data_IF_893946673951
#
_entry.id   IF_893946673951
#
_cell.length_a   1.000
_cell.length_b   1.000
_cell.length_c   1.000
_cell.angle_alpha   90.00
_cell.angle_beta   90.00
_cell.angle_gamma   90.00
#
_symmetry.space_group_name_H-M   'P 1'
#
loop_
_entity.id
_entity.type
_entity.pdbx_description
1 polymer ?
#
# COMPACT_ATOMS: atom_id res chain seq x y z
N UNK A 1 73.33 5.84 43.89
CA UNK A 1 72.54 7.07 42.92
C UNK A 1 72.38 6.24 41.65
N UNK A 2 71.08 6.00 41.21
CA UNK A 2 70.79 5.13 39.38
C UNK A 2 71.84 4.11 39.03
N UNK A 3 71.31 3.30 39.02
CA UNK A 3 70.30 2.68 38.13
C UNK A 3 71.18 2.11 36.47
N UNK A 4 71.45 1.10 36.39
CA UNK A 4 71.18 0.67 35.30
C UNK A 4 71.02 -1.14 35.45
N UNK A 5 70.14 -1.56 34.59
CA UNK A 5 69.85 -3.04 34.54
C UNK A 5 69.25 -3.41 33.45
N UNK A 6 69.21 -4.30 32.43
CA UNK A 6 69.52 -4.89 31.16
C UNK A 6 68.11 -5.75 31.26
N UNK A 7 67.41 -5.71 30.38
CA UNK A 7 66.40 -6.49 29.58
C UNK A 7 66.38 -8.21 30.47
N UNK A 8 65.52 -8.71 30.49
CA UNK A 8 65.28 -10.75 29.75
C UNK A 8 63.82 -10.41 29.79
N UNK A 9 62.88 -11.87 29.13
CA UNK A 9 62.73 -13.28 29.42
C UNK A 9 60.75 -12.62 28.72
N UNK A 10 60.61 -13.11 27.54
CA UNK A 10 60.12 -13.79 26.89
C UNK A 10 59.64 -15.10 27.81
N UNK A 11 57.54 -15.49 28.25
CA UNK A 11 57.67 -16.59 28.84
C UNK A 11 56.54 -17.40 28.08
N UNK A 12 56.90 -18.40 27.70
CA UNK A 12 55.49 -19.54 27.26
C UNK A 12 54.56 -19.83 26.81
N UNK A 13 54.22 -20.55 26.04
CA UNK A 13 55.29 -22.02 25.81
C UNK A 13 54.54 -22.41 24.50
N UNK A 14 54.92 -24.00 23.75
CA UNK A 14 55.15 -24.32 22.30
C UNK A 14 54.15 -25.70 22.70
N UNK A 15 53.48 -26.26 21.80
CA UNK A 15 53.07 -27.20 21.24
C UNK A 15 52.01 -28.58 21.93
N UNK A 16 51.69 -29.47 20.97
CA UNK A 16 51.76 -30.51 19.73
C UNK A 16 51.03 -30.23 18.95
N UNK A 17 50.96 -30.34 17.18
CA UNK A 17 50.20 -31.03 16.01
C UNK A 17 49.76 -32.48 16.18
N UNK A 18 48.61 -32.64 15.78
CA UNK A 18 48.64 -34.22 15.73
C UNK A 18 48.46 -33.96 13.92
N UNK A 19 48.90 -34.84 13.25
CA UNK A 19 48.21 -35.16 11.86
C UNK A 19 48.13 -36.77 11.73
N UNK A 20 47.73 -37.44 10.47
CA UNK A 20 47.12 -38.66 9.83
C UNK A 20 45.74 -38.74 10.19
N UNK A 21 45.20 -39.72 9.31
CA UNK A 21 45.31 -40.36 8.18
C UNK A 21 44.35 -40.40 7.08
N UNK A 22 44.51 -40.74 5.92
CA UNK A 22 43.40 -41.03 4.69
C UNK A 22 43.12 -42.09 4.26
N UNK A 23 41.41 -41.96 3.75
CA UNK A 23 41.13 -42.50 3.08
C UNK A 23 40.83 -44.57 2.96
N UNK A 24 39.91 -45.15 2.45
CA UNK A 24 39.41 -45.37 1.36
C UNK A 24 37.88 -45.70 0.88
N UNK A 25 37.88 -45.41 -0.56
CA UNK A 25 36.90 -45.36 -1.52
C UNK A 25 36.32 -46.93 -1.41
N UNK A 26 34.81 -47.18 -1.65
CA UNK A 26 34.67 -48.67 -2.59
C UNK A 26 33.06 -48.35 -2.76
N UNK A 27 33.07 -49.03 -4.16
CA UNK A 27 31.79 -49.54 -4.52
C UNK A 27 30.34 -49.43 -4.46
N UNK A 28 29.39 -49.15 -5.97
CA UNK A 28 28.17 -48.92 -5.56
C UNK A 28 27.31 -50.20 -5.28
N UNK A 29 26.13 -49.50 -4.62
CA UNK A 29 25.31 -50.44 -4.76
C UNK A 29 23.62 -49.79 -4.37
N UNK A 30 22.39 -50.22 -5.11
CA UNK A 30 21.37 -49.36 -5.29
C UNK A 30 20.89 -48.88 -3.77
N UNK A 31 19.71 -47.85 -3.88
CA UNK A 31 19.73 -47.39 -3.05
C UNK A 31 18.06 -47.76 -2.79
N UNK A 32 18.11 -48.29 -1.30
CA UNK A 32 17.22 -48.97 -0.76
C UNK A 32 16.13 -48.20 -0.71
N UNK A 33 14.67 -48.47 -0.97
CA UNK A 33 13.59 -48.10 -1.37
C UNK A 33 12.70 -48.04 0.42
N UNK A 34 13.01 -46.89 0.78
CA UNK A 34 12.06 -46.40 2.08
C UNK A 34 10.81 -45.88 1.67
N UNK A 35 10.02 -46.08 1.89
CA UNK A 35 8.30 -45.37 2.05
C UNK A 35 8.63 -44.36 2.31
N UNK A 36 7.85 -43.35 1.12
CA UNK A 36 7.60 -42.07 1.56
C UNK A 36 6.64 -41.90 3.05
N UNK A 37 6.80 -40.86 4.16
CA UNK A 37 5.84 -40.56 4.87
C UNK A 37 4.99 -40.21 4.65
N UNK A 38 3.41 -40.70 4.98
CA UNK A 38 2.41 -40.26 4.27
C UNK A 38 2.56 -38.84 5.47
N UNK A 39 1.95 -37.42 4.31
CA UNK A 39 1.58 -36.55 4.99
C UNK A 39 -0.09 -36.28 5.42
N UNK A 40 -0.80 -35.71 6.44
CA UNK A 40 -1.68 -35.50 6.91
C UNK A 40 -2.02 -35.31 5.90
N UNK A 41 -3.24 -35.08 4.98
CA UNK A 41 -4.52 -34.58 4.16
C UNK A 41 -5.00 -33.91 5.28
N UNK A 42 -4.75 -32.31 4.99
CA UNK A 42 -5.42 -30.97 5.96
C UNK A 42 -6.50 -30.84 5.16
N UNK A 43 -7.74 -31.44 5.72
CA UNK A 43 -9.18 -30.63 5.11
C UNK A 43 -9.58 -29.58 4.78
N UNK A 44 -9.02 -28.90 5.90
CA UNK A 44 -9.45 -27.01 5.98
C UNK A 44 -8.52 -26.14 4.95
N UNK A 45 -8.06 -26.76 3.88
CA UNK A 45 -7.81 -26.34 2.29
C UNK A 45 -8.62 -26.39 1.03
N UNK A 46 -9.84 -27.11 1.15
CA UNK A 46 -10.80 -27.30 0.07
C UNK A 46 -11.56 -26.12 -0.63
N UNK A 47 -11.40 -25.23 0.29
CA UNK A 47 -12.45 -23.94 -0.38
C UNK A 47 -11.86 -22.96 -0.56
N UNK A 48 -11.20 -22.78 -2.23
CA UNK A 48 -10.75 -22.04 -3.02
C UNK A 48 -10.20 -22.59 -4.50
N UNK A 49 -10.99 -23.58 -5.11
CA UNK A 49 -10.98 -24.53 -6.64
C UNK A 49 -11.59 -22.86 -7.42
N UNK A 50 -11.12 -22.13 -8.02
CA UNK A 50 -11.90 -21.25 -9.00
C UNK A 50 -12.20 -21.85 -10.29
N UNK A 51 -13.48 -21.80 -10.98
CA UNK A 51 -13.81 -22.87 -12.19
C UNK A 51 -12.66 -21.96 -13.05
N UNK A 52 -12.24 -22.21 -14.29
CA UNK A 52 -11.91 -21.60 -15.54
C UNK A 52 -13.16 -21.17 -16.28
N UNK A 53 -12.66 -20.08 -17.16
CA UNK A 53 -14.17 -19.14 -17.78
C UNK A 53 -14.31 -20.03 -19.37
N UNK A 54 -15.28 -20.39 -19.36
CA UNK A 54 -15.84 -20.35 -20.40
C UNK A 54 -16.04 -19.79 -21.60
N UNK A 55 -15.30 -19.91 -22.65
CA UNK A 55 -15.23 -18.99 -23.49
C UNK A 55 -16.73 -18.77 -24.25
N UNK A 56 -17.03 -17.57 -25.09
CA UNK A 56 -18.67 -17.35 -25.61
C UNK A 56 -18.95 -15.93 -26.03
N UNK A 57 -19.76 -15.63 -27.21
CA UNK A 57 -19.38 -14.90 -28.49
C UNK A 57 -19.58 -13.73 -28.00
N UNK A 58 -18.95 -13.07 -29.14
CA UNK A 58 -19.06 -11.53 -29.80
C UNK A 58 -20.88 -10.62 -29.92
N UNK A 59 -20.80 -9.65 -29.38
CA UNK A 59 -21.46 -8.64 -30.09
C UNK A 59 -21.39 -6.74 -29.40
N UNK A 60 -21.23 -6.33 -30.64
CA UNK A 60 -21.64 -5.00 -31.38
C UNK A 60 -21.57 -3.72 -29.80
N UNK A 61 -21.20 -2.57 -30.45
CA UNK A 61 -21.30 -1.21 -29.44
C UNK A 61 -22.95 -0.69 -29.14
N UNK A 62 -22.66 -0.02 -28.11
CA UNK A 62 -24.18 0.53 -27.76
C UNK A 62 -23.85 2.00 -27.89
N UNK A 63 -24.56 2.62 -28.68
CA UNK A 63 -24.51 4.08 -28.88
C UNK A 63 -25.49 4.86 -27.49
N UNK A 64 -24.36 6.05 -27.48
CA UNK A 64 -24.81 6.84 -26.51
C UNK A 64 -26.42 7.78 -26.60
N UNK A 65 -27.13 7.63 -25.79
CA UNK A 65 -28.42 8.89 -25.57
C UNK A 65 -28.35 9.76 -24.99
N UNK A 66 -28.57 10.50 -26.01
CA UNK A 66 -28.80 12.35 -25.35
C UNK A 66 -29.68 12.44 -24.42
N UNK A 67 -29.12 13.92 -23.47
CA UNK A 67 -29.98 14.46 -22.83
C UNK A 67 -31.73 15.49 -23.12
N UNK A 68 -32.83 15.41 -22.41
CA UNK A 68 -33.67 16.02 -23.00
C UNK A 68 -33.54 17.47 -22.00
N UNK A 69 -33.61 18.54 -23.79
CA UNK A 69 -33.99 19.54 -24.01
C UNK A 69 -35.66 20.41 -23.38
N UNK A 70 -35.52 20.90 -22.32
CA UNK A 70 -37.17 21.49 -21.55
C UNK A 70 -36.90 22.76 -22.81
N UNK A 71 -38.15 22.64 -23.42
CA UNK A 71 -38.96 23.80 -24.27
C UNK A 71 -39.80 24.69 -23.35
N UNK A 72 -39.72 25.63 -23.21
CA UNK A 72 -40.74 27.25 -22.69
C UNK A 72 -41.68 27.62 -23.85
N UNK A 73 -42.84 27.30 -22.87
CA UNK A 73 -44.25 28.14 -23.88
C UNK A 73 -45.27 27.81 -22.76
N UNK A 74 -45.06 29.23 -21.94
CA UNK A 74 -46.40 30.38 -22.14
C UNK A 74 -47.65 29.75 -22.21
N UNK A 75 -48.33 30.44 -20.79
CA UNK A 75 -49.66 30.57 -20.93
C UNK A 75 -49.90 31.18 -19.57
N UNK A 76 -50.60 32.94 -19.35
CA UNK A 76 -51.29 33.39 -18.50
C UNK A 76 -52.40 33.35 -18.52
N UNK A 77 -52.78 33.04 -16.76
CA UNK A 77 -54.57 33.55 -17.52
C UNK A 77 -54.26 34.68 -15.96
N UNK A 78 -55.45 35.26 -16.51
CA UNK A 78 -56.04 36.83 -15.76
C UNK A 78 -56.37 36.22 -14.40
N UNK A 79 -55.84 37.01 -12.98
CA UNK A 79 -56.39 36.57 -11.79
C UNK A 79 -55.10 37.67 -10.93
N UNK A 80 -55.88 38.61 -10.43
CA UNK A 80 -55.31 39.40 -8.71
C UNK A 80 -54.57 38.38 -7.92
N UNK A 81 -53.93 39.00 -7.18
CA UNK A 81 -53.22 38.02 -5.88
C UNK A 81 -53.52 37.45 -5.11
N UNK A 82 -54.94 37.86 -4.62
CA UNK A 82 -55.68 37.28 -3.71
C UNK A 82 -56.68 35.32 -4.36
N UNK A 83 -56.52 35.49 -5.47
CA UNK A 83 -56.57 34.57 -6.29
C UNK A 83 -55.83 33.02 -6.28
N UNK A 84 -54.66 33.52 -6.00
CA UNK A 84 -53.63 32.35 -6.46
C UNK A 84 -53.05 31.81 -4.84
N UNK A 85 -53.55 32.38 -4.00
CA UNK A 85 -53.66 31.91 -2.65
C UNK A 85 -54.25 30.97 -1.70
N UNK A 86 -55.16 30.83 -2.96
CA UNK A 86 -56.70 29.55 -2.55
C UNK A 86 -56.31 28.44 -3.30
N UNK A 87 -55.87 28.63 -4.59
CA UNK A 87 -55.44 27.15 -5.19
C UNK A 87 -54.49 26.35 -4.98
N UNK A 88 -53.39 26.66 -4.63
CA UNK A 88 -52.24 25.94 -3.97
C UNK A 88 -52.42 25.26 -2.64
N UNK A 89 -53.62 24.86 -1.99
CA UNK A 89 -53.70 24.14 -0.94
C UNK A 89 -54.84 23.02 -1.40
N UNK A 90 -55.16 22.77 -2.11
CA UNK A 90 -55.77 21.08 -2.54
C UNK A 90 -55.50 20.55 -3.93
N UNK A 91 -54.02 20.12 -4.34
CA UNK A 91 -53.26 19.46 -4.89
C UNK A 91 -52.30 18.94 -4.92
N UNK A 92 -52.31 17.74 -3.62
CA UNK A 92 -51.18 17.01 -3.16
C UNK A 92 -51.12 15.54 -2.75
N UNK A 93 -52.15 14.79 -3.72
CA UNK A 93 -52.57 13.04 -3.37
C UNK A 93 -52.65 12.35 -4.98
N UNK A 94 -51.60 11.92 -5.01
CA UNK A 94 -51.89 10.32 -5.55
C UNK A 94 -51.42 10.24 -6.77
N UNK A 95 -50.72 9.45 -7.05
CA UNK A 95 -50.38 7.87 -7.58
C UNK A 95 -48.77 8.12 -8.43
N UNK A 96 -48.11 6.74 -8.98
CA UNK A 96 -48.37 5.35 -8.20
C UNK A 96 -46.96 4.97 -7.89
N UNK A 97 -46.38 3.81 -7.15
CA UNK A 97 -47.86 2.18 -7.24
C UNK A 97 -46.68 1.67 -8.11
N UNK A 98 -46.51 0.24 -7.27
CA UNK A 98 -45.62 -0.99 -7.53
C UNK A 98 -46.52 -1.95 -6.51
N UNK A 99 -47.34 -3.34 -7.26
CA UNK A 99 -47.73 -3.95 -7.20
C UNK A 99 -46.68 -5.10 -7.94
N UNK A 100 -46.87 -6.41 -7.23
CA UNK A 100 -47.43 -7.43 -5.94
C UNK A 100 -45.96 -8.56 -6.08
N UNK A 101 -47.05 -9.52 -5.32
CA UNK A 101 -48.24 -10.07 -5.10
C UNK A 101 -48.00 -11.78 -4.01
N UNK A 102 -48.91 -11.93 -3.00
CA UNK A 102 -49.44 -13.28 -2.52
C UNK A 102 -50.31 -12.47 -1.63
N UNK A 103 -51.97 -12.77 -1.63
CA UNK A 103 -52.88 -13.70 -1.73
C UNK A 103 -52.43 -14.50 -0.47
N UNK A 104 -54.22 -14.64 0.40
CA UNK A 104 -54.58 -14.41 0.88
C UNK A 104 -54.95 -15.14 2.29
N UNK A 105 -56.60 -14.91 3.28
CA UNK A 105 -57.97 -14.93 2.43
C UNK A 105 -58.63 -13.56 3.33
N UNK A 106 -59.68 -13.36 2.51
CA UNK A 106 -60.40 -12.43 3.00
C UNK A 106 -61.40 -12.05 4.45
N UNK A 107 -61.36 -11.66 5.11
CA UNK A 107 -62.60 -10.89 5.56
C UNK A 107 -62.60 -9.55 5.43
N UNK A 108 -63.85 -9.24 4.94
CA UNK A 108 -64.99 -8.15 4.18
C UNK A 108 -65.83 -7.85 5.33
N UNK A 109 -64.90 -6.62 5.84
CA UNK A 109 -65.02 -5.83 6.51
C UNK A 109 -66.17 -4.63 5.89
N UNK A 110 -67.35 -4.78 6.13
CA UNK A 110 -68.64 -3.61 5.78
C UNK A 110 -68.20 -2.31 6.05
N UNK A 111 -67.87 -1.17 4.90
CA UNK A 111 -67.69 0.40 5.28
C UNK A 111 -69.23 0.82 5.27
N UNK A 112 -69.82 0.67 6.44
CA UNK A 112 -70.89 1.59 6.69
C UNK A 112 -70.36 3.08 7.02
N UNK A 113 -71.46 4.29 6.73
CA UNK A 113 -71.50 5.44 6.65
C UNK A 113 -70.56 6.08 8.10
N UNK A 114 -69.64 6.36 7.95
CA UNK A 114 -68.41 7.22 8.74
C UNK A 114 -69.61 7.88 9.57
N UNK A 115 -69.89 7.96 11.23
CA UNK A 115 -70.56 9.21 11.71
C UNK A 115 -69.85 10.61 12.18
N UNK A 116 -69.79 11.56 11.80
CA UNK A 116 -69.08 12.30 12.08
C UNK A 116 -68.44 12.13 13.55
N UNK A 117 -67.20 12.19 13.48
CA UNK A 117 -66.46 11.52 15.38
C UNK A 117 -66.69 12.92 16.00
N UNK A 118 -66.55 12.87 17.16
CA UNK A 118 -66.88 14.32 18.06
C UNK A 118 -65.52 14.69 17.79
N UNK A 119 -65.39 16.03 18.18
CA UNK A 119 -64.17 16.75 18.64
C UNK A 119 -63.30 16.28 19.76
N UNK A 120 -63.70 15.43 20.62
CA UNK A 120 -63.07 15.11 21.53
C UNK A 120 -62.88 13.63 21.04
N UNK A 121 -63.73 12.33 20.07
CA UNK A 121 -62.88 11.14 19.33
C UNK A 121 -61.89 11.54 18.66
N UNK A 122 -61.96 12.54 17.62
CA UNK A 122 -61.06 13.13 17.16
C UNK A 122 -59.58 13.54 17.35
N UNK A 123 -59.65 14.09 18.32
CA UNK A 123 -58.78 14.83 19.67
C UNK A 123 -57.69 13.41 20.24
N UNK A 124 -58.24 12.34 20.75
CA UNK A 124 -58.20 11.09 21.21
C UNK A 124 -57.27 10.46 19.99
N UNK A 125 -58.02 10.10 18.98
CA UNK A 125 -56.93 10.02 17.60
C UNK A 125 -55.68 10.03 17.36
N UNK A 126 -55.96 11.48 17.39
CA UNK A 126 -54.84 12.41 17.42
C UNK A 126 -53.53 11.95 17.93
N UNK A 127 -54.06 11.76 19.87
CA UNK A 127 -53.07 11.40 20.50
C UNK A 127 -52.26 10.11 20.42
N UNK A 128 -53.15 9.10 19.76
CA UNK A 128 -52.74 7.74 19.19
C UNK A 128 -51.15 7.80 18.21
N UNK A 129 -51.87 8.63 17.12
CA UNK A 129 -51.24 8.95 16.33
C UNK A 129 -49.62 9.25 16.56
N UNK A 130 -49.16 10.09 17.67
CA UNK A 130 -48.39 10.42 18.40
C UNK A 130 -47.38 8.76 17.88
N UNK A 131 -45.93 8.99 17.01
CA UNK A 131 -44.92 7.78 17.32
C UNK A 131 -44.70 7.91 18.58
N UNK A 132 -44.75 6.72 18.91
CA UNK A 132 -44.41 6.01 20.66
C UNK A 132 -43.14 6.64 20.70
N UNK A 133 -42.47 6.89 22.23
CA UNK A 133 -41.12 7.33 22.40
C UNK A 133 -39.90 6.74 21.73
N UNK A 134 -40.64 5.54 21.92
CA UNK A 134 -39.64 4.45 21.69
C UNK A 134 -38.77 4.30 20.58
N UNK A 135 -39.78 4.84 19.49
CA UNK A 135 -39.78 4.48 17.69
C UNK A 135 -39.20 6.02 17.57
N UNK A 136 -39.27 6.95 18.47
CA UNK A 136 -38.63 8.38 18.05
C UNK A 136 -37.20 8.21 18.76
N UNK A 137 -36.80 7.51 20.00
CA UNK A 137 -35.50 7.19 20.34
C UNK A 137 -35.43 6.11 19.64
N UNK A 138 -35.38 5.41 19.30
CA UNK A 138 -34.69 4.34 18.05
C UNK A 138 -34.26 4.90 16.82
N UNK A 139 -34.64 5.65 16.40
CA UNK A 139 -34.31 6.59 14.95
C UNK A 139 -33.81 7.34 15.24
N UNK A 140 -33.15 8.36 16.39
CA UNK A 140 -32.37 9.36 17.01
C UNK A 140 -31.12 8.64 16.95
N UNK A 141 -30.43 7.14 18.00
CA UNK A 141 -29.98 6.00 17.96
C UNK A 141 -29.64 5.34 16.86
N UNK A 142 -30.21 5.07 15.76
CA UNK A 142 -29.98 4.85 14.56
C UNK A 142 -29.37 5.86 13.77
N UNK A 143 -29.86 7.01 13.32
CA UNK A 143 -29.09 7.96 13.10
C UNK A 143 -27.77 8.01 13.68
N UNK A 144 -27.64 8.45 14.59
CA UNK A 144 -26.15 8.81 15.11
C UNK A 144 -25.13 7.56 15.09
N UNK A 145 -25.90 6.03 14.89
CA UNK A 145 -24.89 5.11 14.06
C UNK A 145 -25.19 5.01 13.07
N UNK A 146 -25.50 5.64 11.77
CA UNK A 146 -25.59 5.80 10.53
C UNK A 146 -24.45 7.27 9.98
N UNK A 147 -24.76 8.23 10.99
CA UNK A 147 -23.57 8.98 11.20
C UNK A 147 -22.19 8.98 10.98
N UNK A 148 -22.20 8.30 12.41
CA UNK A 148 -20.82 7.74 13.69
C UNK A 148 -19.85 6.98 12.21
N UNK A 149 -20.88 5.90 11.35
CA UNK A 149 -20.54 5.22 10.53
C UNK A 149 -19.87 5.47 9.01
N UNK A 150 -20.83 6.63 8.60
CA UNK A 150 -20.19 7.23 7.36
C UNK A 150 -19.24 8.37 7.79
N UNK A 151 -18.72 8.73 9.15
CA UNK A 151 -18.03 9.47 9.52
C UNK A 151 -16.58 8.69 9.82
N UNK A 152 -16.59 7.42 10.24
CA UNK A 152 -15.53 6.27 10.32
C UNK A 152 -15.28 6.15 8.75
N UNK A 153 -16.07 5.66 7.70
CA UNK A 153 -15.74 5.37 6.07
C UNK A 153 -15.23 6.43 5.36
N UNK A 154 -15.53 7.66 5.82
CA UNK A 154 -14.70 8.97 5.32
C UNK A 154 -13.33 9.19 5.79
N UNK A 155 -13.61 8.66 7.15
CA UNK A 155 -11.91 8.72 7.79
C UNK A 155 -11.08 7.97 7.33
N UNK A 156 -11.56 6.77 6.99
CA UNK A 156 -10.53 5.92 6.49
C UNK A 156 -10.47 6.09 4.89
N UNK A 157 -11.48 6.54 4.37
CA UNK A 157 -11.08 7.40 2.65
C UNK A 157 -10.00 8.30 2.67
N UNK A 158 -10.41 8.92 3.71
CA UNK A 158 -9.44 10.13 3.92
C UNK A 158 -7.75 9.92 4.36
N UNK A 159 -7.45 8.42 5.15
CA UNK A 159 -6.37 8.20 4.83
C UNK A 159 -6.10 7.50 4.22
N UNK A 160 -6.36 6.84 3.45
CA UNK A 160 -6.08 6.21 1.85
C UNK A 160 -5.23 7.43 1.02
N UNK A 161 -6.48 8.30 0.88
CA UNK A 161 -6.25 9.06 -0.39
C UNK A 161 -5.49 10.42 -0.22
N UNK A 162 -6.23 10.77 0.38
CA UNK A 162 -5.45 12.20 1.12
C UNK A 162 -4.28 12.53 1.21
N UNK A 163 -3.90 11.24 2.41
CA UNK A 163 -2.14 11.53 2.78
C UNK A 163 -1.26 10.57 1.73
N UNK A 164 -1.86 10.09 0.79
CA UNK A 164 -1.02 9.79 -0.56
C UNK A 164 -0.79 10.85 -1.89
N UNK A 165 -1.98 11.53 -1.95
CA UNK A 165 -1.58 12.97 -2.64
C UNK A 165 -0.97 13.67 -2.08
N UNK A 166 -0.66 14.30 -0.74
CA UNK A 166 0.24 15.40 -0.03
C UNK A 166 1.61 14.55 0.11
N UNK A 167 2.06 12.94 0.22
CA UNK A 167 2.99 12.60 0.33
C UNK A 167 3.67 12.92 -1.33
N UNK A 168 2.98 12.43 -2.15
CA UNK A 168 3.73 12.87 -3.71
C UNK A 168 3.94 14.34 -3.81
N UNK A 169 2.61 15.17 -3.45
CA UNK A 169 2.97 16.51 -3.66
C UNK A 169 4.50 16.68 -2.70
N UNK A 170 5.09 16.31 -1.49
CA UNK A 170 6.06 16.88 -0.71
C UNK A 170 7.00 16.04 -1.45
N UNK A 171 7.01 14.99 -1.94
CA UNK A 171 8.32 13.79 -2.77
C UNK A 171 8.40 14.25 -4.03
N UNK A 172 7.50 14.79 -4.62
CA UNK A 172 7.80 15.63 -6.18
C UNK A 172 8.68 17.13 -5.79
N UNK A 173 8.30 17.84 -4.31
CA UNK A 173 8.91 18.79 -4.21
C UNK A 173 10.05 18.83 -3.60
N UNK A 174 10.82 18.24 -2.96
CA UNK A 174 12.15 17.27 -2.87
C UNK A 174 13.08 16.82 -3.84
N UNK A 175 12.20 16.13 -4.73
CA UNK A 175 12.69 15.71 -6.10
C UNK A 175 13.00 17.09 -6.85
N UNK A 176 12.43 18.00 -6.98
CA UNK A 176 12.63 19.14 -7.64
C UNK A 176 13.69 20.03 -6.69
N UNK A 177 13.64 20.02 -5.68
CA UNK A 177 14.86 20.51 -4.60
C UNK A 177 16.23 20.38 -5.18
N UNK A 178 16.11 18.97 -5.10
CA UNK A 178 17.21 18.57 -5.24
C UNK A 178 18.07 18.46 -6.29
N UNK A 179 16.84 18.40 -7.17
CA UNK A 179 16.89 18.51 -9.33
C UNK A 179 17.69 20.03 -9.32
N UNK A 180 17.24 21.24 -8.55
CA UNK A 180 17.94 22.64 -9.01
C UNK A 180 19.26 22.70 -7.65
N UNK A 181 19.28 21.80 -7.03
CA UNK A 181 20.38 21.86 -5.74
C UNK A 181 21.58 21.69 -6.92
N UNK A 182 21.70 20.45 -7.41
CA UNK A 182 22.39 19.70 -8.23
C UNK A 182 23.09 20.73 -9.45
N UNK A 183 21.11 21.32 -10.05
CA UNK A 183 21.76 22.32 -10.97
C UNK A 183 22.19 23.41 -11.10
N UNK A 184 22.10 23.81 -9.59
CA UNK A 184 22.73 24.99 -9.24
C UNK A 184 24.52 25.09 -8.09
N UNK A 185 25.23 23.46 -8.81
CA UNK A 185 26.44 22.95 -8.37
C UNK A 185 26.50 23.28 -6.96
N UNK A 186 25.76 23.25 -5.91
CA UNK A 186 25.88 23.05 -4.43
C UNK A 186 26.09 21.49 -4.09
N UNK A 187 27.22 21.44 -4.27
CA UNK A 187 27.30 19.79 -3.88
C UNK A 187 27.13 20.00 -2.17
N UNK A 188 26.75 18.50 -1.71
CA UNK A 188 26.79 18.06 -0.49
C UNK A 188 27.61 16.95 -0.58
N UNK A 189 28.67 17.30 -0.39
CA UNK A 189 30.07 16.40 -0.38
C UNK A 189 29.68 15.47 1.39
N UNK A 190 29.69 14.77 1.44
CA UNK A 190 29.73 13.79 2.77
C UNK A 190 28.85 12.77 3.58
N UNK A 191 28.19 12.50 4.69
CA UNK A 191 27.62 12.38 5.55
C UNK A 191 26.08 13.22 5.06
N UNK A 192 25.27 12.59 4.79
CA UNK A 192 23.54 12.85 5.05
C UNK A 192 23.73 12.82 6.31
N UNK A 193 22.09 14.30 6.48
CA UNK A 193 21.71 14.15 8.08
C UNK A 193 20.46 13.63 8.17
N UNK A 194 20.20 12.90 8.74
CA UNK A 194 18.67 12.37 9.19
C UNK A 194 17.76 12.93 8.13
N UNK A 195 16.83 12.62 7.19
CA UNK A 195 15.97 13.39 6.62
C UNK A 195 16.24 14.09 5.42
N UNK A 196 17.35 14.43 5.27
CA UNK A 196 18.10 15.07 3.84
C UNK A 196 18.22 13.80 3.29
N UNK A 197 17.24 14.69 1.86
CA UNK A 197 17.26 14.03 0.52
C UNK A 197 18.54 13.73 0.48
N UNK A 198 19.18 12.79 -0.76
CA UNK A 198 20.26 12.57 -1.37
C UNK A 198 20.39 11.87 -2.72
N UNK A 199 19.40 11.41 -3.06
CA UNK A 199 19.17 10.78 -4.40
C UNK A 199 17.65 10.30 -4.88
N UNK A 200 17.61 9.72 -5.99
CA UNK A 200 16.12 9.99 -6.58
C UNK A 200 16.30 8.23 -7.04
N UNK A 201 14.99 7.59 -6.37
CA UNK A 201 14.90 6.22 -6.75
C UNK A 201 13.88 6.00 -8.13
N UNK A 202 14.32 5.55 -9.13
CA UNK A 202 13.64 4.71 -10.31
C UNK A 202 13.01 3.80 -10.70
N UNK A 203 12.01 3.48 -10.49
CA UNK A 203 11.72 1.66 -10.84
C UNK A 203 10.54 2.10 -12.44
N UNK A 204 11.27 1.86 -13.15
CA UNK A 204 10.54 2.34 -14.57
C UNK A 204 9.16 1.22 -14.64
N UNK A 205 9.46 -0.28 -14.55
CA UNK A 205 8.66 -0.84 -14.69
C UNK A 205 7.21 -0.85 -13.39
N UNK A 206 7.14 0.14 -12.65
CA UNK A 206 6.69 0.37 -11.46
C UNK A 206 6.55 1.91 -11.38
N UNK A 207 6.39 2.35 -12.99
CA UNK A 207 6.72 3.98 -12.78
C UNK A 207 6.67 5.01 -11.31
N UNK A 208 7.31 4.26 -10.55
CA UNK A 208 8.24 4.77 -9.65
C UNK A 208 9.39 5.99 -9.84
N UNK A 209 9.10 7.18 -9.13
CA UNK A 209 10.22 8.48 -8.75
C UNK A 209 9.79 8.66 -7.41
N UNK A 210 11.03 8.75 -6.95
CA UNK A 210 11.14 8.99 -5.51
C UNK A 210 12.33 9.49 -4.76
N UNK A 211 12.11 10.54 -4.02
CA UNK A 211 13.66 10.87 -3.50
C UNK A 211 13.70 9.56 -2.75
N UNK A 212 15.30 9.66 -2.68
CA UNK A 212 15.59 9.32 -1.30
C UNK A 212 16.79 9.80 -0.11
N UNK A 213 16.35 9.78 0.87
CA UNK A 213 16.70 10.76 2.24
C UNK A 213 17.44 9.25 2.97
N UNK A 214 18.33 9.91 4.08
CA UNK A 214 18.97 9.44 5.37
C UNK A 214 18.16 9.05 6.06
N UNK A 215 18.14 7.83 6.66
CA UNK A 215 17.55 7.20 7.81
C UNK A 215 16.26 6.90 7.46
N UNK A 216 15.44 6.05 8.24
CA UNK A 216 14.39 5.29 7.79
C UNK A 216 12.82 5.72 8.68
N UNK A 217 13.42 7.11 9.46
CA UNK A 217 12.14 7.65 10.87
C UNK A 217 10.80 7.72 9.88
N UNK A 218 9.42 7.44 10.53
CA UNK A 218 8.45 7.58 9.96
C UNK A 218 8.37 9.48 9.70
N UNK A 219 8.22 9.93 10.58
CA UNK A 219 8.13 11.54 10.88
C UNK A 219 8.92 12.40 9.72
N UNK A 220 9.97 11.94 9.93
CA UNK A 220 11.26 12.54 8.79
C UNK A 220 10.97 12.20 7.46
N UNK A 221 11.14 10.99 7.22
CA UNK A 221 11.65 10.44 6.15
C UNK A 221 9.80 9.78 5.23
N UNK A 222 9.65 8.41 6.01
CA UNK A 222 8.40 7.76 5.03
C UNK A 222 7.38 8.08 5.23
N UNK A 223 6.88 8.62 5.92
CA UNK A 223 5.90 9.88 5.95
C UNK A 223 5.99 11.01 4.91
N UNK A 224 6.44 11.61 4.32
CA UNK A 224 6.77 12.92 3.30
C UNK A 224 6.82 11.23 2.18
N UNK A 225 6.45 10.54 1.79
CA UNK A 225 6.54 9.32 0.44
C UNK A 225 8.17 9.68 0.02
N UNK A 226 8.53 9.53 0.77
CA UNK A 226 10.20 9.10 0.40
C UNK A 226 10.38 7.76 1.11
N UNK A 227 11.54 7.48 0.11
CA UNK A 227 12.54 5.81 0.73
C UNK A 227 13.28 6.41 1.37
N UNK A 228 13.54 5.75 2.36
CA UNK A 228 14.53 5.91 3.79
C UNK A 228 16.03 4.85 2.98
N UNK A 229 17.11 5.59 3.27
CA UNK A 229 17.99 4.93 3.43
C UNK A 229 18.51 4.40 4.41
N UNK A 230 18.84 3.47 5.31
CA UNK A 230 19.46 2.25 6.31
C UNK A 230 20.75 3.28 6.89
N UNK A 231 20.71 4.51 6.91
CA UNK A 231 22.07 5.10 7.37
C UNK A 231 22.46 5.17 9.10
N UNK A 232 21.54 4.40 9.59
CA UNK A 232 21.92 5.06 11.20
C UNK A 232 21.62 4.00 11.48
N UNK A 233 23.16 3.95 13.09
CA UNK A 233 23.05 2.81 13.95
C UNK A 233 23.27 1.36 13.79
N UNK A 234 23.13 0.24 13.55
CA UNK A 234 23.39 -1.00 13.71
C UNK A 234 22.88 -1.72 12.49
N UNK A 235 21.84 -0.54 11.92
CA UNK A 235 21.42 -0.84 10.50
C UNK A 235 22.12 -0.29 9.71
N UNK A 236 23.19 0.39 9.59
CA UNK A 236 23.77 0.96 8.74
C UNK A 236 24.44 0.52 7.44
N UNK A 237 24.29 0.97 6.26
CA UNK A 237 24.32 0.06 5.02
C UNK A 237 25.16 0.95 4.25
N UNK A 238 25.67 0.23 3.20
CA UNK A 238 26.85 0.73 2.08
C UNK A 238 25.87 1.58 1.22
N UNK A 239 26.62 2.97 1.04
CA UNK A 239 26.42 4.11 -0.23
C UNK A 239 26.47 3.33 -1.08
N UNK A 240 25.34 3.75 -2.32
CA UNK A 240 25.68 3.22 -3.45
C UNK A 240 27.32 3.05 -4.84
N UNK A 241 28.16 3.82 -4.27
CA UNK A 241 29.00 4.62 -4.26
C UNK A 241 29.95 3.69 -3.83
N UNK A 242 30.11 2.82 -3.00
CA UNK A 242 30.98 1.60 -2.18
C UNK A 242 31.28 0.89 -3.55
N UNK A 243 32.37 0.84 -3.38
CA UNK A 243 32.98 -0.55 -4.21
C UNK A 243 32.45 -1.91 -4.21
N UNK A 244 31.89 -2.18 -2.64
CA UNK A 244 31.40 -3.37 -2.18
C UNK A 244 30.40 -3.02 -1.16
N UNK A 245 29.03 -4.02 -0.94
CA UNK A 245 28.07 -3.53 0.03
C UNK A 245 26.53 -3.93 -0.39
N UNK A 246 25.86 -4.18 0.34
CA UNK A 246 24.18 -3.75 0.01
C UNK A 246 23.68 -2.20 0.97
N UNK A 247 23.38 -1.41 -0.60
CA UNK A 247 22.79 -0.73 -0.36
C UNK A 247 20.92 -0.85 0.32
N UNK A 248 21.01 -0.08 1.16
CA UNK A 248 19.41 -0.72 1.86
C UNK A 248 18.25 0.36 2.16
N UNK A 249 17.11 -0.09 1.53
CA UNK A 249 16.36 0.80 1.47
C UNK A 249 14.92 0.36 1.79
N UNK A 250 14.01 1.51 2.92
CA UNK A 250 12.68 0.90 3.61
C UNK A 250 11.75 2.55 2.60
N UNK A 251 10.35 1.62 2.07
CA UNK A 251 9.48 2.77 2.17
C UNK A 251 8.23 1.79 2.42
N UNK A 252 7.10 3.07 2.43
CA UNK A 252 5.67 2.22 2.44
C UNK A 252 5.35 1.58 1.18
N UNK A 253 4.07 0.79 1.90
CA UNK A 253 3.55 -0.04 0.54
C UNK A 253 1.96 0.48 0.20
N UNK A 254 1.16 1.41 1.42
CA UNK A 254 -0.06 1.33 1.27
C UNK A 254 -0.33 2.64 1.46
N UNK A 255 0.91 3.50 1.69
CA UNK A 255 0.20 4.87 2.23
C UNK A 255 1.31 5.85 1.70
N UNK A 256 1.26 7.19 2.45
CA UNK A 256 2.29 8.31 1.92
C UNK A 256 2.81 7.89 0.38
N UNK A 257 2.47 8.01 -0.63
CA UNK A 257 2.72 7.93 -1.70
C UNK A 257 3.24 6.80 -2.18
N UNK A 258 3.58 5.67 -1.48
CA UNK A 258 3.62 4.12 -1.38
C UNK A 258 4.42 3.58 -2.47
N UNK A 259 6.20 4.10 -2.36
CA UNK A 259 6.86 3.42 -3.10
C UNK A 259 6.74 2.04 -3.55
N UNK A 260 7.01 1.54 -2.47
CA UNK A 260 7.07 0.28 -2.81
C UNK A 260 5.94 -0.74 -2.90
N UNK A 261 4.71 -0.12 -2.78
CA UNK A 261 3.26 -1.35 -3.28
C UNK A 261 3.39 -2.08 -4.11
N UNK A 262 4.10 -2.27 -4.78
CA UNK A 262 4.40 -3.11 -6.03
C UNK A 262 5.38 -3.64 -6.04
N UNK A 263 5.95 -3.80 -5.47
CA UNK A 263 7.81 -4.36 -5.72
C UNK A 263 7.53 -5.95 -6.03
N UNK A 264 6.85 -6.19 -5.20
CA UNK A 264 6.41 -8.12 -5.41
C UNK A 264 5.99 -8.02 -7.12
N UNK A 265 5.83 -7.22 -8.31
CA UNK A 265 5.37 -7.45 -9.31
C UNK A 265 6.90 -7.58 -10.11
N UNK A 266 7.99 -7.12 -9.22
CA UNK A 266 9.66 -7.24 -10.13
C UNK A 266 9.95 -8.58 -9.69
N UNK A 267 10.18 -8.89 -11.26
CA UNK A 267 11.12 -10.26 -11.89
C UNK A 267 12.55 -9.73 -12.07
N UNK A 268 13.12 -10.99 -12.11
CA UNK A 268 14.72 -10.89 -12.38
C UNK A 268 15.16 -10.06 -13.82
N UNK A 269 15.84 -9.32 -13.95
CA UNK A 269 15.94 -8.64 -14.74
C UNK A 269 15.35 -7.24 -14.88
N UNK A 270 14.40 -6.69 -13.76
CA UNK A 270 14.24 -5.14 -14.33
C UNK A 270 14.80 -4.31 -13.51
N UNK A 271 15.25 -3.14 -13.73
CA UNK A 271 15.91 -1.85 -13.40
C UNK A 271 15.40 -1.16 -12.02
N UNK A 272 16.19 -1.12 -11.39
CA UNK A 272 16.12 -0.08 -10.13
C UNK A 272 17.32 0.92 -10.38
N UNK A 273 16.71 2.07 -10.41
CA UNK A 273 18.16 3.21 -10.61
C UNK A 273 18.10 3.90 -9.66
N UNK A 274 19.19 4.08 -8.63
CA UNK A 274 19.36 5.35 -8.08
C UNK A 274 20.08 6.64 -8.65
N UNK A 275 19.32 8.03 -8.98
CA UNK A 275 20.20 9.14 -9.28
C UNK A 275 21.18 9.44 -8.37
N UNK A 276 22.26 10.04 -8.53
CA UNK A 276 22.65 10.70 -7.67
C UNK A 276 22.67 12.09 -8.55
N UNK A 277 23.76 13.21 -7.23
CA UNK A 277 24.05 14.84 -7.66
C UNK A 277 24.88 14.15 -9.73
N UNK A 278 25.95 12.99 -9.37
CA UNK A 278 26.78 12.88 -10.48
C UNK A 278 26.99 11.54 -11.12
N UNK A 279 26.13 10.67 -10.44
CA UNK A 279 25.91 9.41 -10.98
C UNK A 279 24.97 8.48 -11.07
N UNK A 280 25.16 7.93 -12.14
CA UNK A 280 23.70 7.04 -11.84
C UNK A 280 24.11 5.61 -11.70
N UNK A 281 23.65 5.01 -10.85
CA UNK A 281 23.68 3.72 -10.57
C UNK A 281 22.78 2.66 -10.78
N UNK A 282 22.97 1.67 -11.93
CA UNK A 282 21.77 0.56 -12.39
C UNK A 282 22.13 -0.40 -11.92
N UNK A 283 20.91 -0.61 -11.13
CA UNK A 283 20.44 -2.46 -10.45
C UNK A 283 19.41 -3.09 -11.86
N UNK A 284 20.11 -4.68 -11.31
CA UNK A 284 18.93 -5.49 -12.02
C UNK A 284 18.60 -6.25 -10.70
N UNK A 285 17.62 -5.88 -10.56
CA UNK A 285 16.82 -7.78 -9.92
C UNK A 285 17.19 -8.96 -10.02
N UNK A 286 17.03 -9.53 -8.67
CA UNK A 286 18.02 -10.85 -9.05
C UNK A 286 16.85 -12.12 -7.86
N UNK A 287 16.30 -11.46 -7.05
CA UNK A 287 15.54 -12.04 -6.00
C UNK A 287 14.95 -11.85 -5.05
N UNK A 288 13.90 -12.47 -4.59
CA UNK A 288 12.77 -11.65 -3.59
C UNK A 288 12.68 -12.95 -2.56
N UNK A 289 12.37 -12.20 -1.16
CA UNK A 289 11.72 -12.72 -0.08
C UNK A 289 10.43 -12.55 -0.02
N UNK A 290 9.37 -13.31 -0.43
CA UNK A 290 8.29 -12.64 -0.34
C UNK A 290 7.88 -12.05 1.16
N UNK A 291 8.40 -12.95 2.32
CA UNK A 291 7.36 -13.15 3.77
C UNK A 291 8.56 -13.16 4.28
N UNK A 292 8.87 -12.01 5.77
CA UNK A 292 9.91 -12.62 6.34
C UNK A 292 9.58 -12.08 7.96
N UNK A 293 9.75 -12.00 8.99
CA UNK A 293 9.97 -11.64 10.26
C UNK A 293 10.32 -10.09 10.43
N UNK A 294 9.66 -8.93 10.57
CA UNK A 294 10.09 -7.51 10.85
C UNK A 294 11.93 -7.58 11.44
N UNK A 295 12.24 -8.31 12.22
CA UNK A 295 13.29 -8.90 13.24
C UNK A 295 13.77 -9.11 12.32
N UNK A 296 14.11 -10.06 11.10
CA UNK A 296 15.24 -10.45 10.41
C UNK A 296 16.23 -9.18 9.59
N UNK A 297 16.62 -8.56 10.45
CA UNK A 297 17.71 -7.63 9.88
C UNK A 297 18.93 -8.17 9.06
N UNK A 298 19.34 -9.55 8.95
CA UNK A 298 20.27 -9.85 8.16
C UNK A 298 20.34 -9.99 6.63
N UNK A 299 18.79 -9.52 6.18
CA UNK A 299 18.33 -9.45 4.86
C UNK A 299 19.53 -7.58 4.54
N UNK A 300 19.83 -7.01 5.29
CA UNK A 300 20.51 -6.06 4.83
C UNK A 300 22.14 -5.83 4.96
N UNK A 301 22.53 -7.41 5.54
CA UNK A 301 24.27 -7.67 5.90
C UNK A 301 24.93 -7.47 4.24
N UNK A 302 25.73 -6.97 4.53
CA UNK A 302 26.67 -6.56 3.21
C UNK A 302 26.74 -7.82 2.26
N UNK A 303 26.49 -8.74 1.97
CA UNK A 303 26.15 -10.35 1.45
C UNK A 303 24.70 -10.62 2.14
N UNK A 304 23.44 -10.37 1.63
CA UNK A 304 22.30 -10.92 2.17
C UNK A 304 21.90 -12.32 2.21
N UNK A 305 21.61 -13.19 3.23
CA UNK A 305 20.86 -14.19 3.32
C UNK A 305 19.82 -14.50 2.43
N UNK A 306 19.91 -15.70 2.00
CA UNK A 306 18.56 -15.84 1.36
C UNK A 306 18.36 -15.18 -0.34
N UNK A 307 18.68 -14.16 -0.56
CA UNK A 307 19.26 -13.63 -1.62
C UNK A 307 19.64 -14.46 -2.96
N UNK A 308 20.82 -15.86 -2.79
CA UNK A 308 21.58 -16.06 -3.07
C UNK A 308 22.81 -15.37 -4.25
N UNK A 309 23.14 -14.35 -3.14
CA UNK A 309 24.31 -13.93 -3.33
C UNK A 309 25.35 -14.77 -1.90
N UNK A 310 26.43 -14.94 -2.92
CA UNK A 310 27.43 -15.55 -2.24
C UNK A 310 29.18 -15.14 -1.96
N UNK A 311 29.14 -13.63 -2.51
CA UNK A 311 30.33 -13.27 -2.95
C UNK A 311 30.45 -11.81 -2.06
N UNK A 312 31.08 -11.06 -2.00
CA UNK A 312 31.26 -9.56 -1.74
C UNK A 312 30.86 -9.07 -3.68
N UNK A 313 29.72 -8.13 -3.32
CA UNK A 313 29.32 -7.35 -4.57
C UNK A 313 29.12 -6.28 -4.18
N UNK A 314 28.15 -5.23 -5.25
CA UNK A 314 27.77 -4.39 -4.86
C UNK A 314 25.41 -4.59 -5.42
N UNK A 315 25.17 -4.38 -3.91
CA UNK A 315 23.87 -5.15 -4.03
C UNK A 315 23.01 -3.83 -3.60
N UNK A 316 21.53 -4.64 -3.99
CA UNK A 316 20.62 -3.26 -3.68
C UNK A 316 19.59 -4.35 -2.77
N UNK A 317 19.17 -3.26 -1.39
CA UNK A 317 17.52 -4.06 -0.97
C UNK A 317 16.90 -3.39 -0.76
N UNK A 318 15.43 -3.37 -0.82
CA UNK A 318 14.40 -2.89 -0.91
C UNK A 318 13.58 -3.69 -0.09
N UNK A 319 13.14 -2.94 1.07
CA UNK A 319 12.30 -3.24 2.15
C UNK A 319 10.66 -2.68 2.19
N UNK A 320 10.23 -3.53 2.35
CA UNK A 320 8.18 -2.90 3.14
C UNK A 320 7.90 -4.03 3.64
N UNK A 321 6.10 -3.49 4.02
CA UNK A 321 5.41 -3.88 5.22
C UNK A 321 4.72 -5.20 4.12
N UNK A 322 4.50 -6.17 4.66
CA UNK A 322 3.55 -7.43 4.06
C UNK A 322 2.85 -8.15 4.81
N UNK A 323 1.61 -8.36 4.39
CA UNK A 323 0.93 -8.59 3.31
C UNK A 323 0.05 -7.04 2.84
N UNK A 324 -0.28 -6.62 2.42
CA UNK A 324 -0.94 -4.96 2.25
C UNK A 324 -1.91 -4.67 3.22
N UNK A 325 -1.94 -3.47 3.66
CA UNK A 325 -2.77 -3.03 4.50
C UNK A 325 -2.42 -3.47 5.92
N UNK A 326 -1.34 -4.34 6.34
CA UNK A 326 -0.77 -4.76 7.72
C UNK A 326 1.14 -4.46 7.44
N UNK A 327 1.45 -4.52 9.02
CA UNK A 327 2.88 -4.39 9.09
C UNK A 327 3.41 -5.43 9.62
N UNK A 328 2.89 -6.90 9.25
CA UNK A 328 2.88 -8.28 10.32
C UNK A 328 4.03 -8.94 9.87
N UNK A 329 4.24 -8.68 8.74
CA UNK A 329 5.94 -9.33 8.19
C UNK A 329 6.69 -8.42 7.21
N UNK A 330 7.60 -8.58 6.64
CA UNK A 330 8.24 -7.84 5.78
C UNK A 330 8.43 -8.60 4.02
N UNK A 331 8.25 -7.67 3.12
CA UNK A 331 8.86 -8.14 1.83
C UNK A 331 9.91 -7.46 1.49
N UNK A 332 10.96 -8.33 1.07
CA UNK A 332 12.22 -7.85 0.53
C UNK A 332 12.55 -8.28 -0.87
N UNK A 333 13.31 -7.54 -1.83
CA UNK A 333 13.60 -7.53 -2.88
C UNK A 333 15.32 -7.12 -3.05
N UNK A 334 15.92 -8.00 -3.74
CA UNK A 334 17.14 -7.88 -3.98
C UNK A 334 17.74 -7.52 -5.33
N UNK A 335 18.52 -6.67 -5.77
CA UNK A 335 19.14 -6.53 -6.70
C UNK A 335 20.66 -6.29 -6.65
N UNK A 336 21.27 -6.86 -8.36
CA UNK A 336 22.60 -5.97 -8.21
C UNK A 336 23.08 -5.44 -9.11
N UNK A 337 24.31 -4.58 -8.92
CA UNK A 337 24.69 -3.21 -9.83
C UNK A 337 25.15 -3.98 -10.66
N UNK A 338 24.48 -3.64 -12.64
CA UNK A 338 24.93 -3.88 -13.55
C UNK A 338 25.71 -2.47 -14.33
N UNK A 339 25.88 -1.32 -13.85
CA UNK A 339 26.33 -0.43 -14.19
C UNK A 339 26.53 0.88 -13.30
N UNK A 340 27.09 1.92 -13.53
CA UNK A 340 27.80 3.13 -12.90
C UNK A 340 28.32 3.83 -13.81
N UNK A 341 26.91 4.95 -14.16
CA UNK A 341 27.31 5.98 -15.35
C UNK A 341 27.51 7.23 -14.44
N UNK A 342 28.73 8.15 -14.52
CA UNK A 342 28.22 9.53 -14.59
C UNK A 342 27.23 10.10 -15.40
N UNK A 343 26.78 10.93 -14.61
CA UNK A 343 25.58 12.08 -15.12
C UNK A 343 26.07 12.72 -16.27
N UNK A 344 27.12 13.12 -16.52
CA UNK A 344 27.82 14.17 -17.75
C UNK A 344 27.60 12.54 -18.79
N UNK A 345 27.45 11.45 -18.65
CA UNK A 345 27.11 10.41 -20.02
C UNK A 345 25.49 9.97 -20.62
N UNK A 346 24.94 11.15 -19.81
CA UNK A 346 23.65 11.14 -19.80
C UNK A 346 22.71 9.98 -19.14
N UNK A 347 21.13 10.36 -19.21
CA UNK A 347 20.48 8.98 -18.72
C UNK A 347 20.88 7.60 -19.07
N UNK A 348 20.94 6.06 -18.17
CA UNK A 348 21.08 5.33 -19.01
C UNK A 348 19.98 4.54 -19.29
N UNK A 349 19.88 3.70 -20.18
CA UNK A 349 19.01 3.00 -21.22
C UNK A 349 17.87 2.68 -20.64
N UNK A 350 17.75 2.31 -19.42
CA UNK A 350 16.59 1.67 -18.13
C UNK A 350 15.82 2.86 -18.25
N UNK A 351 16.44 4.20 -18.53
CA UNK A 351 15.59 5.09 -18.04
C UNK A 351 15.05 5.89 -19.08
N UNK A 352 15.22 5.37 -20.28
CA UNK A 352 14.65 5.64 -21.71
C UNK A 352 13.42 5.34 -22.79
N UNK A 353 13.65 4.19 -22.53
CA UNK A 353 12.36 3.29 -22.66
C UNK A 353 10.98 3.55 -22.17
#
# INVERSE_FOLDING_TARGET
MTALRPEREDLYGETPYESYGSVPYAAAGDPPTAPMPQVPIDEETVALRIPDPLSGPESGPLRASAAPSASSATGTPPGGRAARRKAAKRRGGRHGGSRGVAAGPDTSAESGPQRPLSRVEARRQARLRKPSPAVVASRAIGEVFITTGVLMLLFVTYQLWWTNVRAHAQAGSETHQLQDDWASGKRSPGVFEPGQGFAILHIPKLDVVAPIAEGVSNKRVLDKGMVGHYGEGALKTAMPDAKTGNFGLAAHRNTHGEPFRYINKLRSGDAVVVETQDTYFVYKVTSMLPVTPPSNTSVLNPIPPGSGFTKPGRYITLTTCTPEFTSKYRLIVWGKMVEERPRSKGKPDALIE
#
